data_IF_509975410957
#
_entry.id   IF_509975410957
#
_cell.length_a   1.000
_cell.length_b   1.000
_cell.length_c   1.000
_cell.angle_alpha   90.00
_cell.angle_beta   90.00
_cell.angle_gamma   90.00
#
_symmetry.space_group_name_H-M   'P 1'
#
loop_
_entity.id
_entity.type
_entity.pdbx_description
1 polymer ?
#
# COMPACT_ATOMS: atom_id res chain seq x y z
N UNK A 1 20.20 -9.12 0.75
CA UNK A 1 18.86 -9.93 1.95
C UNK A 1 17.78 -11.26 1.27
N UNK A 2 18.05 -12.01 2.02
CA UNK A 2 17.44 -13.34 1.90
C UNK A 2 15.72 -13.65 1.91
N UNK A 3 15.39 -14.12 0.44
CA UNK A 3 13.81 -13.80 0.17
C UNK A 3 13.70 -15.01 0.22
N UNK A 4 12.71 -15.68 -0.35
CA UNK A 4 11.49 -17.00 -1.08
C UNK A 4 10.42 -16.29 -1.68
N UNK A 5 10.60 -17.29 -3.45
CA UNK A 5 9.66 -16.55 -3.72
C UNK A 5 7.88 -17.24 -3.25
N UNK A 6 7.12 -16.43 -3.11
CA UNK A 6 5.94 -17.16 -2.50
C UNK A 6 5.10 -17.55 -3.63
N UNK A 7 4.49 -19.07 -2.93
CA UNK A 7 3.56 -19.89 -3.75
C UNK A 7 2.72 -18.84 -4.74
N UNK A 8 2.61 -19.50 -5.85
CA UNK A 8 1.72 -19.05 -6.86
C UNK A 8 2.64 -17.92 -8.20
N UNK A 9 3.79 -17.47 -7.99
CA UNK A 9 4.41 -16.42 -8.28
C UNK A 9 5.23 -16.79 -8.86
N UNK A 10 5.98 -16.13 -9.73
CA UNK A 10 7.51 -16.38 -10.82
C UNK A 10 7.88 -14.69 -10.80
N UNK A 11 9.42 -14.42 -10.08
CA UNK A 11 10.06 -13.53 -10.37
C UNK A 11 11.12 -13.68 -11.56
N UNK A 12 11.03 -13.07 -12.57
CA UNK A 12 11.60 -12.57 -13.62
C UNK A 12 13.29 -11.23 -13.30
N UNK A 13 14.30 -11.27 -12.63
CA UNK A 13 15.29 -10.16 -12.71
C UNK A 13 15.99 -10.18 -14.60
N UNK A 14 16.20 -9.03 -14.53
CA UNK A 14 16.93 -8.65 -15.53
C UNK A 14 17.83 -8.34 -15.03
N UNK A 15 19.21 -8.63 -15.50
CA UNK A 15 20.80 -7.62 -14.77
C UNK A 15 21.76 -7.20 -16.18
N UNK A 16 21.90 -6.34 -16.24
CA UNK A 16 23.34 -5.92 -17.04
C UNK A 16 24.57 -6.65 -16.55
N UNK A 17 25.78 -7.36 -17.36
CA UNK A 17 26.81 -7.95 -17.15
C UNK A 17 27.18 -7.48 -18.15
N UNK A 18 28.56 -6.56 -17.40
CA UNK A 18 30.10 -6.18 -18.27
C UNK A 18 30.60 -7.10 -18.71
N UNK A 19 30.98 -7.92 -20.03
CA UNK A 19 31.85 -8.74 -20.21
C UNK A 19 33.06 -8.63 -20.41
N UNK A 20 34.02 -9.21 -20.39
CA UNK A 20 35.44 -8.74 -20.64
C UNK A 20 36.18 -8.25 -21.49
N UNK A 21 35.18 -8.33 -22.76
CA UNK A 21 35.51 -7.63 -24.55
C UNK A 21 34.79 -6.10 -24.27
N UNK A 22 34.24 -5.97 -22.93
CA UNK A 22 33.61 -4.42 -22.45
C UNK A 22 32.36 -4.79 -23.51
N UNK A 23 31.70 -5.89 -23.88
CA UNK A 23 30.12 -6.52 -24.35
C UNK A 23 29.31 -5.97 -23.16
N UNK A 24 28.24 -5.56 -23.13
CA UNK A 24 27.24 -5.54 -22.03
C UNK A 24 26.19 -6.58 -22.74
N UNK A 25 26.41 -7.39 -22.06
CA UNK A 25 25.11 -8.88 -21.93
C UNK A 25 24.20 -8.34 -20.67
N UNK A 26 22.70 -8.53 -21.35
CA UNK A 26 21.52 -8.80 -20.48
C UNK A 26 21.52 -10.23 -20.55
N UNK A 27 21.26 -10.20 -18.86
CA UNK A 27 20.93 -11.60 -18.37
C UNK A 27 19.68 -11.42 -17.40
N UNK A 28 19.29 -12.66 -18.17
CA UNK A 28 17.81 -12.61 -17.50
C UNK A 28 17.91 -13.99 -16.53
N UNK A 29 17.25 -13.85 -15.63
CA UNK A 29 16.89 -14.88 -14.23
C UNK A 29 15.94 -15.35 -13.57
N UNK A 30 15.15 -16.26 -13.70
CA UNK A 30 13.79 -17.31 -13.33
C UNK A 30 13.95 -17.65 -12.00
N UNK A 31 13.10 -16.84 -11.12
CA UNK A 31 13.17 -17.98 -9.69
C UNK A 31 11.76 -18.03 -9.80
N UNK A 32 11.52 -19.13 -8.94
CA UNK A 32 10.29 -20.04 -8.87
C UNK A 32 9.81 -20.39 -7.17
N UNK A 33 8.10 -20.63 -7.53
CA UNK A 33 7.73 -20.42 -6.00
C UNK A 33 9.01 -21.51 -5.12
N UNK A 34 8.97 -21.42 -3.87
CA UNK A 34 10.21 -21.67 -2.92
C UNK A 34 11.55 -21.52 -3.19
N UNK A 35 11.93 -21.06 -3.95
CA UNK A 35 13.49 -20.88 -4.80
C UNK A 35 13.86 -19.70 -4.02
N UNK A 36 14.88 -19.86 -2.94
CA UNK A 36 15.54 -19.14 -2.20
C UNK A 36 16.14 -18.01 -2.92
N UNK A 37 16.66 -17.15 -2.51
CA UNK A 37 16.98 -15.55 -3.68
C UNK A 37 17.61 -14.42 -2.71
N UNK A 38 18.87 -14.46 -2.90
CA UNK A 38 19.29 -13.27 -2.27
C UNK A 38 19.62 -11.96 -3.06
N UNK A 39 18.91 -11.01 -2.72
CA UNK A 39 18.71 -9.87 -3.33
C UNK A 39 18.99 -8.68 -2.79
N UNK A 40 19.25 -7.43 -2.98
CA UNK A 40 19.69 -6.16 -2.94
C UNK A 40 18.25 -5.52 -3.09
N UNK A 41 18.07 -4.15 -2.35
CA UNK A 41 16.65 -3.60 -2.02
C UNK A 41 15.96 -3.14 -3.31
N UNK A 42 16.89 -2.75 -3.93
CA UNK A 42 16.79 -2.54 -5.45
C UNK A 42 15.79 -3.73 -6.57
N UNK A 43 16.67 -4.51 -6.52
CA UNK A 43 16.26 -5.84 -7.06
C UNK A 43 15.04 -6.14 -6.66
N UNK A 44 14.78 -5.97 -4.75
CA UNK A 44 13.64 -6.54 -4.24
C UNK A 44 12.48 -5.82 -4.57
N UNK A 45 12.97 -4.71 -5.11
CA UNK A 45 11.09 -3.35 -4.96
C UNK A 45 10.38 -3.80 -5.50
N UNK A 46 10.39 -4.12 -7.14
CA UNK A 46 9.76 -4.70 -8.09
C UNK A 46 8.50 -5.65 -8.12
N UNK A 47 9.32 -6.87 -6.69
CA UNK A 47 9.22 -7.97 -6.55
C UNK A 47 7.96 -7.89 -5.15
N UNK A 48 8.47 -6.94 -4.21
CA UNK A 48 8.48 -6.93 -2.36
C UNK A 48 6.70 -8.21 -2.65
N UNK A 49 5.82 -7.93 -3.16
CA UNK A 49 4.56 -8.71 -3.10
C UNK A 49 4.53 -10.00 -3.28
N UNK A 50 5.76 -10.29 -3.93
CA UNK A 50 5.95 -12.29 -4.64
C UNK A 50 7.04 -12.61 -3.68
N UNK A 51 7.60 -11.70 -2.16
CA UNK A 51 8.74 -12.09 -1.96
C UNK A 51 8.25 -12.94 -0.32
N UNK A 52 8.91 -13.85 -0.02
CA UNK A 52 8.74 -13.48 1.50
C UNK A 52 10.15 -13.22 2.01
N UNK A 53 9.88 -12.98 3.15
CA UNK A 53 10.96 -12.21 4.01
C UNK A 53 11.99 -13.82 4.90
N UNK A 54 13.11 -14.62 4.41
CA UNK A 54 13.56 -15.58 5.08
C UNK A 54 14.67 -14.97 6.48
N UNK A 55 15.20 -13.83 6.19
CA UNK A 55 16.07 -13.02 6.94
C UNK A 55 15.60 -11.89 7.97
N UNK A 56 16.35 -11.44 8.78
CA UNK A 56 16.15 -10.08 9.34
C UNK A 56 16.07 -9.15 8.74
N UNK A 57 16.93 -8.95 7.52
CA UNK A 57 16.89 -7.54 7.53
C UNK A 57 15.84 -7.55 5.86
N UNK A 58 15.53 -8.56 5.62
CA UNK A 58 14.20 -8.48 4.50
C UNK A 58 13.09 -8.47 4.89
N UNK A 59 13.33 -9.10 6.10
CA UNK A 59 11.59 -8.58 7.64
C UNK A 59 12.19 -7.48 7.69
N UNK A 60 12.89 -6.71 7.76
CA UNK A 60 12.82 -5.19 7.92
C UNK A 60 12.51 -4.68 6.83
N UNK A 61 13.02 -4.59 5.67
CA UNK A 61 13.11 -4.01 4.42
C UNK A 61 11.17 -4.25 3.94
N UNK A 62 10.69 -5.56 4.19
CA UNK A 62 9.33 -5.26 3.53
C UNK A 62 8.42 -5.09 4.72
N UNK A 63 8.34 -4.94 5.84
CA UNK A 63 7.77 -4.21 7.43
C UNK A 63 7.90 -2.42 6.74
N UNK A 64 9.07 -2.21 6.27
CA UNK A 64 9.24 -0.65 6.40
C UNK A 64 8.32 0.21 5.63
N UNK A 65 7.37 -0.67 4.64
CA UNK A 65 6.51 -0.09 4.16
C UNK A 65 4.89 -0.18 5.03
N UNK A 66 4.84 -0.28 5.77
CA UNK A 66 3.71 -0.70 6.83
C UNK A 66 3.81 0.95 7.55
N UNK A 67 4.07 1.76 7.29
CA UNK A 67 3.25 3.03 7.60
C UNK A 67 2.28 3.65 7.10
N UNK A 68 1.67 2.85 7.47
CA UNK A 68 0.14 3.28 6.84
C UNK A 68 0.56 4.97 7.86
N UNK A 69 -0.46 5.38 7.12
CA UNK A 69 -0.58 7.11 7.59
C UNK A 69 -1.72 6.86 8.73
N UNK A 70 -1.20 7.04 9.84
CA UNK A 70 -2.24 7.17 11.29
C UNK A 70 -3.07 8.32 10.67
N UNK A 71 -3.86 7.76 10.14
CA UNK A 71 -5.26 8.56 10.04
C UNK A 71 -4.98 8.92 11.55
N UNK A 72 -5.04 10.53 12.04
CA UNK A 72 -5.53 10.67 13.31
C UNK A 72 -6.74 10.51 13.79
N UNK A 73 -6.66 9.06 14.84
CA UNK A 73 -7.93 8.80 14.98
C UNK A 73 -8.81 10.03 15.57
N UNK A 74 -9.79 9.87 14.81
CA UNK A 74 -10.42 11.19 15.32
C UNK A 74 -10.99 10.81 16.68
N UNK A 75 -10.70 11.93 17.54
CA UNK A 75 -11.53 11.77 18.90
C UNK A 75 -12.85 11.46 19.14
N UNK A 76 -13.32 10.43 19.43
CA UNK A 76 -14.81 10.03 19.37
C UNK A 76 -16.03 11.42 19.83
N UNK A 77 -14.97 12.65 20.44
CA UNK A 77 -15.47 13.99 21.09
C UNK A 77 -15.96 14.45 19.61
N UNK A 78 -14.81 14.71 18.70
CA UNK A 78 -14.75 15.52 17.45
C UNK A 78 -15.76 14.61 16.65
N UNK A 79 -16.13 13.32 16.43
CA UNK A 79 -17.11 12.50 15.52
C UNK A 79 -18.17 13.10 15.69
N UNK A 80 -18.69 13.18 17.58
CA UNK A 80 -20.19 13.61 17.87
C UNK A 80 -20.56 14.95 17.56
N UNK A 81 -19.29 15.67 18.01
CA UNK A 81 -19.91 17.26 17.27
C UNK A 81 -20.21 17.64 15.98
N UNK A 82 -19.56 16.41 15.02
CA UNK A 82 -20.00 16.68 13.35
C UNK A 82 -20.85 15.96 13.16
N UNK A 83 -21.51 15.00 14.04
CA UNK A 83 -22.71 14.43 13.51
C UNK A 83 -23.90 15.51 14.03
N UNK A 84 -24.12 16.23 15.57
CA UNK A 84 -24.82 16.52 15.77
C UNK A 84 -24.91 18.48 15.06
N UNK A 85 -23.66 18.61 14.41
CA UNK A 85 -23.82 19.52 13.53
C UNK A 85 -24.79 19.51 11.88
N UNK A 86 -24.21 17.99 11.74
CA UNK A 86 -24.83 17.84 10.32
C UNK A 86 -26.45 17.44 10.57
N UNK A 87 -26.68 16.87 12.05
CA UNK A 87 -28.41 16.73 12.00
C UNK A 87 -28.74 18.12 12.12
N UNK A 88 -28.08 18.95 13.16
CA UNK A 88 -28.99 20.59 12.58
C UNK A 88 -29.30 20.68 11.71
N UNK A 89 -27.86 21.15 11.11
CA UNK A 89 -28.19 21.25 9.36
C UNK A 89 -29.54 20.68 8.74
N UNK A 90 -29.65 19.62 8.74
CA UNK A 90 -30.67 18.51 8.45
C UNK A 90 -31.95 18.77 9.16
N UNK A 91 -31.83 19.37 10.35
CA UNK A 91 -33.57 19.58 10.66
C UNK A 91 -33.63 20.81 10.35
N UNK A 92 -32.64 21.88 10.47
CA UNK A 92 -33.15 23.42 9.98
C UNK A 92 -33.64 23.35 8.33
N UNK A 93 -32.58 22.54 7.27
CA UNK A 93 -33.11 22.24 5.91
C UNK A 93 -34.60 21.56 5.86
N UNK A 94 -35.04 20.86 6.57
CA UNK A 94 -35.88 20.11 6.87
C UNK A 94 -37.82 21.58 7.20
N UNK A 95 -36.87 22.00 8.05
CA UNK A 95 -38.02 22.95 8.77
C UNK A 95 -38.01 24.07 7.77
N UNK A 96 -37.28 24.35 7.34
CA UNK A 96 -37.54 25.76 5.81
C UNK A 96 -38.21 24.76 4.76
N UNK A 97 -37.70 23.89 4.55
CA UNK A 97 -38.69 23.52 3.76
C UNK A 97 -40.78 22.91 3.92
N UNK A 98 -40.69 22.87 5.06
CA UNK A 98 -41.90 22.71 5.42
C UNK A 98 -42.75 24.06 5.81
N UNK A 99 -42.08 25.77 6.25
CA UNK A 99 -42.31 26.54 5.92
C UNK A 99 -43.02 27.07 4.47
N UNK A 100 -41.70 26.48 3.43
CA UNK A 100 -41.97 26.80 2.40
C UNK A 100 -43.54 26.22 1.49
N UNK A 101 -43.51 24.88 1.83
CA UNK A 101 -44.93 24.41 1.32
C UNK A 101 -46.04 25.20 1.65
N UNK A 102 -46.33 25.85 2.59
CA UNK A 102 -47.43 26.31 3.10
C UNK A 102 -47.28 28.33 2.72
N UNK A 103 -47.56 28.58 1.49
CA UNK A 103 -47.40 30.00 1.23
C UNK A 103 -49.21 30.51 2.31
N UNK A 104 -49.04 31.64 2.77
CA UNK A 104 -49.92 32.21 3.85
C UNK A 104 -51.54 32.68 2.38
N UNK A 105 -52.52 31.88 2.60
CA UNK A 105 -53.40 32.37 1.66
C UNK A 105 -54.46 33.51 2.27
#
# INVERSE_FOLDING_TARGET
>A
MKFTVRDGFVVHAQSIRDLSDGTKQLVERSFYPGDEIDFTAEEAEPHKHKLVPLDKEATKYLNQAVSQPVEAAVPIDQVKELIDKAVAQALAAQQAALVQANPPA
#
